data_IF_825947917075
#
_entry.id   IF_825947917075
#
_cell.length_a   1.000
_cell.length_b   1.000
_cell.length_c   1.000
_cell.angle_alpha   90.00
_cell.angle_beta   90.00
_cell.angle_gamma   90.00
#
_symmetry.space_group_name_H-M   'P 1'
#
loop_
_entity.id
_entity.type
_entity.pdbx_description
1 polymer ?
#
# COMPACT_ATOMS: atom_id res chain seq x y z
N UNK A 1 1.91 5.14 0.62
CA UNK A 1 0.80 5.33 1.55
C UNK A 1 -0.20 3.77 1.67
N UNK A 2 0.53 3.76 2.53
CA UNK A 2 0.29 1.75 2.54
C UNK A 2 -1.18 1.75 3.02
N UNK A 3 -1.81 2.26 3.88
CA UNK A 3 -3.34 1.95 4.23
C UNK A 3 -4.48 2.14 3.16
N UNK A 4 -3.88 3.32 2.13
CA UNK A 4 -5.09 3.64 1.65
C UNK A 4 -5.12 2.70 -0.37
N UNK A 5 -4.31 1.22 0.29
CA UNK A 5 -4.51 0.68 -1.24
C UNK A 5 -3.40 1.55 -2.31
N UNK A 6 -3.51 0.39 -3.25
CA UNK A 6 -2.89 0.58 -5.14
C UNK A 6 -3.30 2.09 -5.66
N UNK A 7 -4.46 2.61 -5.53
CA UNK A 7 -4.44 3.66 -6.40
C UNK A 7 -4.01 4.83 -5.36
N UNK A 8 -3.84 5.00 -3.97
CA UNK A 8 -2.81 6.29 -4.02
C UNK A 8 -1.36 5.85 -4.20
N UNK A 9 -0.95 5.57 -5.13
CA UNK A 9 0.77 5.65 -5.50
C UNK A 9 1.61 6.81 -5.16
N UNK A 10 0.95 7.73 -5.29
CA UNK A 10 2.07 9.05 -4.98
C UNK A 10 1.43 10.04 -4.05
N UNK A 11 2.34 10.54 -2.90
CA UNK A 11 2.18 11.67 -2.18
C UNK A 11 2.81 12.47 -2.19
N UNK A 12 2.84 13.67 -2.04
CA UNK A 12 3.25 14.45 -1.57
C UNK A 12 3.40 15.09 -0.25
N UNK A 13 4.81 15.70 -0.34
CA UNK A 13 4.90 16.30 1.15
C UNK A 13 5.21 18.28 1.00
N UNK A 14 4.30 18.86 1.60
CA UNK A 14 4.82 20.45 1.05
C UNK A 14 5.30 20.36 2.95
N UNK A 15 5.78 21.65 2.90
CA UNK A 15 6.09 22.50 4.27
C UNK A 15 6.43 23.83 3.72
N UNK A 16 6.06 25.00 4.62
CA UNK A 16 7.09 26.40 4.50
C UNK A 16 8.59 26.13 5.15
N UNK A 17 9.40 27.05 4.77
CA UNK A 17 10.56 26.84 5.57
C UNK A 17 10.86 28.71 5.58
N UNK A 18 10.63 29.18 6.27
CA UNK A 18 11.11 30.11 7.28
C UNK A 18 10.52 31.53 6.46
N UNK A 19 11.14 32.55 5.90
CA UNK A 19 11.15 33.63 5.77
C UNK A 19 10.74 34.18 3.83
N UNK A 20 9.90 33.06 3.69
CA UNK A 20 9.21 32.99 2.17
C UNK A 20 9.66 31.45 1.25
N UNK A 21 10.01 31.13 1.80
CA UNK A 21 10.53 29.64 0.89
C UNK A 21 9.32 28.26 1.09
N UNK A 22 8.84 27.38 0.41
CA UNK A 22 8.50 26.09 0.59
C UNK A 22 9.60 25.16 -0.08
N UNK A 23 9.24 23.51 0.75
CA UNK A 23 9.58 22.46 -0.12
C UNK A 23 8.61 22.21 -0.23
N UNK A 24 9.09 20.92 -1.19
CA UNK A 24 8.09 19.72 -1.50
C UNK A 24 9.11 18.29 -2.11
N UNK A 25 8.65 17.09 -1.61
CA UNK A 25 8.98 15.94 -1.48
C UNK A 25 8.13 15.07 -2.33
N UNK A 26 8.21 14.65 -3.51
CA UNK A 26 7.57 13.17 -4.29
C UNK A 26 7.99 12.20 -3.52
N UNK A 27 7.02 11.48 -2.79
CA UNK A 27 6.87 9.99 -2.44
C UNK A 27 6.61 8.77 -3.79
N UNK A 28 6.58 8.05 -3.57
CA UNK A 28 5.99 6.66 -4.67
C UNK A 28 5.91 5.85 -3.61
N UNK A 29 4.03 5.13 -3.31
CA UNK A 29 4.06 3.84 -2.71
C UNK A 29 5.45 2.68 -2.64
N UNK A 30 6.00 2.29 -1.88
CA UNK A 30 6.84 1.26 -2.09
C UNK A 30 6.04 -0.07 -2.42
N UNK A 31 6.55 -1.16 -3.51
CA UNK A 31 5.14 -1.82 -3.85
C UNK A 31 5.89 -3.12 -2.39
N UNK A 32 7.02 -3.08 -1.84
CA UNK A 32 8.38 -4.23 -1.30
C UNK A 32 7.32 -5.17 -0.21
N UNK A 33 5.86 -4.36 0.30
CA UNK A 33 5.22 -5.22 0.70
C UNK A 33 3.78 -5.98 0.31
N UNK A 34 3.99 -5.58 -1.11
CA UNK A 34 3.15 -5.93 -2.36
C UNK A 34 3.39 -7.21 -2.93
N UNK A 35 5.16 -7.10 -2.95
CA UNK A 35 5.74 -8.37 -3.93
C UNK A 35 6.17 -9.53 -3.11
N UNK A 36 6.12 -9.57 -1.76
CA UNK A 36 6.57 -10.49 -0.78
C UNK A 36 5.02 -11.95 -0.54
N UNK A 37 5.21 -12.75 -1.52
CA UNK A 37 4.79 -14.19 -1.35
C UNK A 37 3.61 -15.03 -0.25
N UNK A 38 2.89 -13.98 0.37
CA UNK A 38 1.97 -14.17 1.49
C UNK A 38 0.19 -14.26 0.79
N UNK A 39 0.44 -13.55 -0.19
CA UNK A 39 -0.87 -13.78 -0.78
C UNK A 39 -1.14 -14.78 -1.92
N UNK A 40 -1.09 -15.81 -1.48
CA UNK A 40 -1.47 -17.24 -2.25
C UNK A 40 -3.17 -17.24 -2.32
N UNK A 41 -3.64 -16.84 -3.63
CA UNK A 41 -5.00 -16.75 -3.86
C UNK A 41 -4.93 -18.78 -3.66
N UNK A 42 -5.93 -18.98 -2.41
CA UNK A 42 -6.30 -20.19 -2.28
C UNK A 42 -7.27 -20.58 -2.51
N UNK A 43 -6.88 -21.06 -3.76
CA UNK A 43 -8.14 -21.67 -5.18
C UNK A 43 -9.30 -23.06 -4.61
N UNK A 44 -8.39 -23.91 -3.59
CA UNK A 44 -9.20 -24.95 -2.92
C UNK A 44 -9.37 -24.63 -1.83
N UNK A 45 -10.34 -24.54 -0.63
CA UNK A 45 -10.20 -24.16 1.08
C UNK A 45 -10.50 -25.95 1.36
N UNK A 46 -9.16 -26.71 1.49
CA UNK A 46 -8.79 -27.95 1.82
C UNK A 46 -9.56 -28.29 3.34
N UNK A 47 -9.51 -27.44 4.09
CA UNK A 47 -9.25 -27.64 5.36
C UNK A 47 -10.90 -27.14 5.76
N UNK A 48 -11.87 -26.77 5.00
CA UNK A 48 -13.27 -26.13 5.41
C UNK A 48 -13.97 -27.41 5.45
N UNK A 49 -14.90 -27.91 6.46
CA UNK A 49 -15.99 -29.04 6.59
C UNK A 49 -16.76 -29.09 5.43
N UNK A 50 -17.51 -29.95 4.73
CA UNK A 50 -18.08 -29.90 3.86
C UNK A 50 -19.06 -29.43 3.93
N UNK A 51 -19.50 -28.99 4.73
CA UNK A 51 -20.92 -28.15 4.96
C UNK A 51 -20.46 -26.43 5.08
N UNK A 52 -20.08 -26.35 4.41
CA UNK A 52 -19.41 -25.06 4.93
C UNK A 52 -19.30 -24.19 3.53
N UNK A 53 -19.78 -25.24 2.27
CA UNK A 53 -19.67 -24.50 1.53
C UNK A 53 -21.38 -24.24 0.59
#
# INVERSE_FOLDING_TARGET
>A
MKRRGRDCRFGVISMCIGTGMGAAAVFERGDSVDEIQNAQTIGHNNLLSKDAR
#
